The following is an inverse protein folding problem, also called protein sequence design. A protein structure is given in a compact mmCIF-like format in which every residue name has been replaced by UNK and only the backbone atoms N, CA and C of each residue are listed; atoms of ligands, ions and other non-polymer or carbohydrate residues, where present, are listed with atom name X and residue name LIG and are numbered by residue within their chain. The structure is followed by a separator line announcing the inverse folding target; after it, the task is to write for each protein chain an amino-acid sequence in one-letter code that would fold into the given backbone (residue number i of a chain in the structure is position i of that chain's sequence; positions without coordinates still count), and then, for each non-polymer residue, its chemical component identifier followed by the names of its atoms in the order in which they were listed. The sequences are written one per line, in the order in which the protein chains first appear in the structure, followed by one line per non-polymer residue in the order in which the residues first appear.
data_IF_208441572771
#
_entry.id   IF_208441572771
#
_cell.length_a   1.000
_cell.length_b   1.000
_cell.length_c   1.000
_cell.angle_alpha   90.00
_cell.angle_beta   90.00
_cell.angle_gamma   90.00
#
_symmetry.space_group_name_H-M   'P 1'
#
loop_
_entity.id
_entity.type
_entity.pdbx_description
1 polymer ?
#
# COMPACT_ATOMS: atom_id res chain seq x y z
N UNK A 1 3.23 -16.79 3.20
CA UNK A 1 4.62 -16.16 2.35
C UNK A 1 4.22 -14.79 2.38
N UNK A 2 5.05 -13.40 3.25
CA UNK A 2 4.47 -12.02 2.95
C UNK A 2 5.22 -11.34 1.89
N UNK A 3 4.95 -11.21 1.18
CA UNK A 3 5.50 -9.93 -0.47
C UNK A 3 5.23 -8.69 0.16
N UNK A 4 6.09 -7.63 -0.02
CA UNK A 4 6.11 -6.30 0.13
C UNK A 4 6.34 -5.91 -0.86
N UNK A 5 5.77 -4.45 -1.36
CA UNK A 5 6.06 -4.27 -2.73
C UNK A 5 6.10 -2.83 -1.96
N UNK A 6 7.25 -1.73 -2.47
CA UNK A 6 6.85 0.22 -2.58
C UNK A 6 6.18 0.11 -3.75
N UNK A 7 5.32 1.21 -3.81
CA UNK A 7 4.66 1.89 -4.69
C UNK A 7 4.91 3.29 -4.82
N UNK A 8 5.10 4.06 -6.25
CA UNK A 8 5.98 4.90 -6.36
C UNK A 8 4.79 5.62 -7.38
N UNK A 9 4.49 6.91 -7.06
CA UNK A 9 3.72 8.14 -7.73
C UNK A 9 4.62 8.46 -8.60
N UNK A 10 4.63 8.58 -9.83
CA UNK A 10 5.61 9.36 -11.15
C UNK A 10 4.35 9.71 -11.94
N UNK A 11 4.55 11.35 -11.78
CA UNK A 11 3.80 11.94 -12.27
C UNK A 11 3.88 13.75 -12.45
N UNK A 12 3.39 14.70 -13.10
CA UNK A 12 3.97 16.04 -12.84
C UNK A 12 5.26 16.32 -12.54
N UNK A 13 5.86 15.49 -13.47
CA UNK A 13 7.85 15.99 -13.19
C UNK A 13 7.98 15.20 -11.42
N UNK A 14 7.36 14.62 -10.82
CA UNK A 14 7.34 14.13 -8.99
C UNK A 14 7.64 12.50 -9.55
N UNK A 15 8.53 12.14 -8.52
CA UNK A 15 8.73 10.86 -8.10
C UNK A 15 8.84 10.41 -6.54
N UNK A 16 8.17 10.18 -5.68
CA UNK A 16 7.77 10.05 -4.46
C UNK A 16 6.84 8.63 -4.17
N UNK A 17 7.65 8.33 -2.86
CA UNK A 17 7.18 7.41 -2.48
C UNK A 17 5.32 7.31 -1.74
N UNK A 18 4.29 6.63 -2.53
CA UNK A 18 3.14 6.72 -2.33
C UNK A 18 2.67 6.03 -1.01
N UNK A 19 3.10 4.66 -1.40
CA UNK A 19 3.27 3.64 -0.19
C UNK A 19 3.42 2.09 -0.26
N UNK A 20 2.88 1.54 0.40
CA UNK A 20 3.60 -0.31 0.61
C UNK A 20 2.43 -1.29 0.56
N UNK A 21 2.45 -1.64 -0.80
CA UNK A 21 1.58 -2.89 -0.88
C UNK A 21 2.11 -4.39 -0.51
N UNK A 22 1.08 -4.93 0.75
CA UNK A 22 1.35 -6.39 1.33
C UNK A 22 0.45 -6.96 1.01
N UNK A 23 1.04 -8.31 0.37
CA UNK A 23 -0.01 -9.78 0.16
C UNK A 23 0.60 -10.80 1.60
N UNK A 24 -0.57 -11.14 2.07
CA UNK A 24 0.29 -12.27 2.73
C UNK A 24 -0.83 -13.20 2.60
N UNK A 25 -0.80 -14.51 2.48
CA UNK A 25 -1.70 -15.92 2.81
C UNK A 25 -1.55 -16.71 3.80
N UNK A 26 -0.32 -15.87 4.91
CA UNK A 26 -0.45 -16.59 5.71
C UNK A 26 -1.43 -16.95 7.24
N UNK A 27 -2.17 -16.15 7.05
CA UNK A 27 -3.08 -16.45 8.32
C UNK A 27 -4.75 -17.24 7.84
N UNK A 28 -4.83 -17.21 6.38
CA UNK A 28 -6.35 -17.61 6.30
C UNK A 28 -6.54 -18.79 5.13
N UNK A 29 -5.05 -18.78 4.80
CA UNK A 29 -5.16 -19.76 3.58
C UNK A 29 -5.84 -18.86 2.57
N UNK A 30 -6.41 -17.85 2.55
CA UNK A 30 -6.72 -16.65 1.60
C UNK A 30 -6.15 -15.50 1.24
N UNK A 31 -6.13 -15.22 0.15
CA UNK A 31 -4.54 -13.95 -0.07
C UNK A 31 -5.52 -12.84 0.23
N UNK A 32 -4.90 -12.57 1.30
CA UNK A 32 -4.95 -11.07 1.92
C UNK A 32 -4.21 -9.82 1.34
N UNK A 33 -4.85 -8.88 0.88
CA UNK A 33 -4.03 -7.66 0.58
C UNK A 33 -4.42 -6.15 1.25
N UNK A 34 -3.20 -5.82 1.37
CA UNK A 34 -3.32 -4.47 2.16
C UNK A 34 -2.32 -3.36 1.82
N UNK A 35 -2.99 -2.35 1.60
CA UNK A 35 -2.12 -0.79 1.39
C UNK A 35 -1.75 -0.11 2.25
N UNK A 36 -0.70 0.25 2.50
CA UNK A 36 -0.55 1.25 3.38
C UNK A 36 0.15 2.91 2.80
N UNK A 37 -0.34 3.72 3.28
CA UNK A 37 0.19 5.03 2.45
C UNK A 37 1.69 5.15 3.44
N UNK A 38 2.46 5.94 2.47
CA UNK A 38 4.00 6.18 3.67
C UNK A 38 3.46 7.80 3.95
N UNK A 39 3.96 7.94 4.41
CA UNK A 39 4.44 9.14 5.61
C UNK A 39 3.85 10.57 4.53
N UNK A 40 4.94 10.20 3.89
CA UNK A 40 4.84 11.51 2.48
C UNK A 40 3.38 11.45 1.96
N UNK A 41 2.80 10.40 2.09
CA UNK A 41 1.49 10.46 0.97
C UNK A 41 0.42 10.90 1.83
N UNK A 42 0.56 10.96 3.95
CA UNK A 42 -0.54 11.38 4.28
C UNK A 42 -0.17 12.79 4.71
N UNK A 43 0.59 13.16 4.66
CA UNK A 43 0.98 14.78 4.61
C UNK A 43 0.83 14.98 3.61
N UNK A 44 0.62 14.91 2.32
CA UNK A 44 -0.08 15.15 0.91
C UNK A 44 -1.39 15.28 1.12
N UNK A 45 -2.41 14.76 2.45
CA UNK A 45 -3.76 14.31 2.10
C UNK A 45 -4.53 13.14 1.66
N UNK A 46 -3.42 11.64 1.89
CA UNK A 46 -3.95 10.59 1.14
C UNK A 46 -4.01 10.01 2.27
N UNK A 47 -5.37 9.79 2.78
CA UNK A 47 -5.63 9.00 4.44
C UNK A 47 -6.10 7.56 3.61
N UNK A 48 -5.93 6.83 4.42
CA UNK A 48 -6.00 4.80 4.71
C UNK A 48 -7.50 5.19 5.20
N UNK A 49 -8.29 4.27 4.40
CA UNK A 49 -9.12 3.78 5.18
C UNK A 49 -10.09 2.36 4.36
N UNK A 50 -9.21 1.44 3.55
CA UNK A 50 -10.23 0.99 2.74
C UNK A 50 -9.43 -0.94 3.43
N UNK A 51 -10.07 -1.80 4.38
CA UNK A 51 -9.66 -3.13 4.43
C UNK A 51 -10.46 -3.56 3.70
N UNK A 52 -10.77 -4.44 2.05
CA UNK A 52 -11.43 -5.37 1.17
C UNK A 52 -10.76 -6.64 1.80
N UNK A 53 -11.80 -7.25 2.47
CA UNK A 53 -11.77 -9.06 1.89
C UNK A 53 -12.06 -9.70 1.30
N UNK A 54 -11.78 -10.65 0.40
CA UNK A 54 -12.68 -11.27 -0.77
C UNK A 54 -12.48 -12.64 0.23
#
# INVERSE_FOLDING_TARGET
MLNSLNVYYNGWGESWLWGTLISSTATTGRPTIAFEYSPEAIQRGFSSLLIYSL
#
